data_IF_029008274319
#
_entry.id   IF_029008274319
#
_cell.length_a   1.000
_cell.length_b   1.000
_cell.length_c   1.000
_cell.angle_alpha   90.00
_cell.angle_beta   90.00
_cell.angle_gamma   90.00
#
_symmetry.space_group_name_H-M   'P 1'
#
loop_
_entity.id
_entity.type
_entity.pdbx_description
1 polymer ?
#
# COMPACT_ATOMS: atom_id res chain seq x y z
N UNK A 1 0.24 -6.50 7.96
CA UNK A 1 -0.04 -4.76 7.13
C UNK A 1 -1.00 -3.96 8.78
N UNK A 2 -0.96 -2.97 8.52
CA UNK A 2 -1.21 -2.40 9.43
C UNK A 2 -2.10 -1.33 8.81
N UNK A 3 -3.46 -0.79 8.74
CA UNK A 3 -3.98 -0.11 7.84
C UNK A 3 -4.74 1.44 8.99
N UNK A 4 -4.25 2.23 9.77
CA UNK A 4 -4.80 2.82 10.60
C UNK A 4 -5.25 4.44 10.03
N UNK A 5 -5.63 5.23 10.83
CA UNK A 5 -6.07 6.71 10.19
C UNK A 5 -5.14 7.28 9.64
N UNK A 6 -4.13 7.21 9.57
CA UNK A 6 -3.12 8.10 8.78
C UNK A 6 -2.08 7.53 7.88
N UNK A 7 -1.69 6.38 8.04
CA UNK A 7 -0.80 5.26 7.43
C UNK A 7 -1.14 4.29 7.29
N UNK A 8 -0.42 3.74 5.76
CA UNK A 8 -0.40 1.90 5.95
C UNK A 8 1.24 1.49 6.54
N UNK A 9 1.39 0.82 7.19
CA UNK A 9 1.96 0.26 7.94
C UNK A 9 2.69 -1.12 7.69
N UNK A 10 3.56 -1.36 7.65
CA UNK A 10 4.13 -3.35 7.68
C UNK A 10 5.27 -3.26 8.87
N UNK A 11 4.58 -3.72 9.88
CA UNK A 11 5.26 -4.27 11.37
C UNK A 11 4.92 -5.93 11.26
N UNK A 12 6.75 -6.92 11.95
CA UNK A 12 7.04 -7.84 11.68
C UNK A 12 6.61 -8.38 13.55
N UNK A 13 5.88 -9.56 13.67
CA UNK A 13 5.18 -9.82 14.78
C UNK A 13 5.00 -8.47 15.58
N UNK A 14 4.15 -7.89 15.36
CA UNK A 14 3.63 -6.50 15.80
C UNK A 14 4.73 -5.31 16.46
N UNK A 15 5.66 -5.30 16.35
CA UNK A 15 6.76 -4.48 16.11
C UNK A 15 6.92 -3.44 14.98
N UNK A 16 7.74 -2.54 14.82
CA UNK A 16 7.79 -1.39 14.45
C UNK A 16 8.99 -1.68 13.40
N UNK A 17 9.21 -1.80 12.24
CA UNK A 17 10.51 -2.54 11.25
C UNK A 17 10.73 -1.67 10.40
N UNK A 18 12.45 -1.03 10.32
CA UNK A 18 12.59 -0.43 8.89
C UNK A 18 12.26 -1.28 8.44
N UNK A 19 12.46 -0.66 6.42
CA UNK A 19 12.56 -1.44 5.24
C UNK A 19 13.89 -1.25 4.92
N UNK A 20 14.48 -2.91 5.03
CA UNK A 20 15.62 -3.21 4.79
C UNK A 20 16.05 -3.31 3.15
N UNK A 21 14.63 -2.44 2.14
CA UNK A 21 15.39 -2.67 0.66
C UNK A 21 15.73 -0.87 0.63
N UNK A 22 15.25 -0.29 1.17
CA UNK A 22 15.13 1.72 0.63
C UNK A 22 15.53 2.10 1.64
N UNK A 23 15.57 1.71 2.90
CA UNK A 23 15.71 2.71 3.99
C UNK A 23 14.66 3.35 4.77
N UNK A 24 14.63 3.80 5.82
CA UNK A 24 13.26 4.35 6.76
C UNK A 24 12.56 3.43 6.71
N UNK A 25 11.32 4.20 8.22
CA UNK A 25 10.33 3.77 8.62
C UNK A 25 9.20 2.49 8.07
N UNK A 26 9.01 1.55 7.87
CA UNK A 26 7.99 0.46 7.14
C UNK A 26 6.28 1.22 7.83
N UNK A 27 6.68 2.75 7.42
CA UNK A 27 5.33 3.24 7.52
C UNK A 27 5.30 4.48 6.26
N UNK A 28 4.03 4.29 6.08
CA UNK A 28 3.54 5.64 4.57
C UNK A 28 2.75 6.21 4.51
N UNK A 29 2.53 7.64 4.84
CA UNK A 29 1.22 8.20 5.62
C UNK A 29 0.31 8.59 3.92
N UNK A 30 -1.05 8.37 3.75
CA UNK A 30 -0.88 7.87 2.53
C UNK A 30 -1.85 9.38 1.70
N UNK A 31 -1.33 10.64 2.38
CA UNK A 31 -0.88 11.90 1.96
C UNK A 31 0.15 11.40 1.00
N UNK A 32 1.34 10.71 1.33
CA UNK A 32 2.61 10.31 0.21
C UNK A 32 2.21 9.91 -0.86
N UNK A 33 0.78 8.82 -1.35
CA UNK A 33 0.73 8.28 -2.18
C UNK A 33 0.23 8.83 -3.70
N UNK A 34 0.95 8.67 -4.19
CA UNK A 34 0.54 9.17 -5.89
C UNK A 34 -0.16 8.26 -6.90
N UNK A 35 -0.05 7.28 -6.90
CA UNK A 35 -0.95 6.31 -7.68
C UNK A 35 -0.34 4.86 -6.47
N UNK A 36 -1.93 4.09 -6.37
CA UNK A 36 -1.68 2.48 -6.42
C UNK A 36 -2.45 1.68 -7.40
N UNK A 37 -2.40 0.22 -7.11
CA UNK A 37 -2.93 -0.52 -7.88
C UNK A 37 -3.32 -1.71 -7.29
N UNK A 38 -4.21 -2.78 -7.53
CA UNK A 38 -4.96 -4.14 -7.04
C UNK A 38 -4.95 -4.92 -8.18
N UNK A 39 -4.17 -6.16 -8.47
CA UNK A 39 -4.58 -7.31 -9.54
C UNK A 39 -5.10 -8.04 -9.26
N UNK A 40 -6.59 -8.19 -9.11
CA UNK A 40 -7.46 -9.16 -8.89
C UNK A 40 -8.72 -9.13 -9.81
N UNK A 41 -8.50 -10.85 -10.36
CA UNK A 41 -10.36 -11.33 -9.72
C UNK A 41 -10.68 -12.13 -9.21
N UNK A 42 -9.33 -12.97 -8.82
CA UNK A 42 -9.36 -14.70 -8.27
C UNK A 42 -8.78 -14.87 -6.43
N UNK A 43 -7.68 -14.02 -6.72
CA UNK A 43 -6.52 -13.80 -5.57
C UNK A 43 -6.05 -12.79 -5.71
N UNK A 44 -5.64 -12.10 -4.08
CA UNK A 44 -4.67 -10.78 -5.02
C UNK A 44 -3.89 -11.30 -4.79
N UNK A 45 -2.68 -11.47 -6.07
CA UNK A 45 -1.39 -11.41 -5.98
C UNK A 45 -0.35 -10.43 -5.75
N UNK A 46 -0.51 -9.39 -6.11
CA UNK A 46 -0.13 -8.27 -5.90
C UNK A 46 -0.86 -7.18 -5.60
N UNK A 47 0.07 -5.62 -4.40
CA UNK A 47 -0.45 -4.93 -4.29
C UNK A 47 0.49 -4.19 -5.14
N UNK A 48 0.62 -2.85 -5.68
CA UNK A 48 1.36 -2.16 -6.27
C UNK A 48 0.95 -0.27 -5.44
N UNK A 49 1.96 0.57 -5.15
CA UNK A 49 1.68 1.50 -5.03
C UNK A 49 3.49 2.40 -5.08
N UNK A 50 2.94 3.45 -5.18
CA UNK A 50 4.18 4.93 -5.99
C UNK A 50 3.91 6.26 -4.73
N UNK A 51 5.10 5.99 -3.68
CA UNK A 51 4.66 7.12 -3.08
C UNK A 51 6.24 8.04 -2.77
N UNK A 52 5.93 9.24 -2.24
CA UNK A 52 7.05 10.27 -1.82
C UNK A 52 7.95 10.49 -0.29
N UNK A 53 7.80 9.81 0.10
CA UNK A 53 8.17 9.72 1.54
C UNK A 53 9.81 9.54 1.45
N UNK A 54 9.81 7.94 0.32
CA UNK A 54 11.41 7.90 0.68
C UNK A 54 12.08 8.38 -0.33
N UNK A 55 11.27 8.93 -1.20
CA UNK A 55 12.33 10.09 -2.45
C UNK A 55 11.19 10.85 -3.20
N UNK A 56 11.65 12.03 -3.25
CA UNK A 56 10.63 13.38 -4.23
C UNK A 56 10.22 12.84 -5.91
N UNK A 57 11.20 12.17 -6.30
CA UNK A 57 10.37 11.08 -7.73
C UNK A 57 9.56 10.17 -7.78
N UNK A 58 9.37 10.14 -6.28
CA UNK A 58 8.57 8.80 -5.98
C UNK A 58 9.02 7.46 -5.72
N UNK A 59 9.11 6.92 -4.58
CA UNK A 59 9.68 5.54 -4.90
C UNK A 59 8.43 4.44 -5.19
N UNK A 60 8.83 3.39 -5.77
CA UNK A 60 7.94 2.41 -6.23
C UNK A 60 7.66 1.07 -5.37
N UNK A 61 6.91 0.48 -4.59
CA UNK A 61 6.43 -0.68 -3.76
C UNK A 61 5.59 -1.58 -4.83
N UNK A 62 5.97 -2.47 -4.66
CA UNK A 62 4.99 -3.91 -4.89
C UNK A 62 5.21 -5.41 -3.52
N UNK A 63 4.01 -5.71 -3.49
CA UNK A 63 4.19 -6.72 -2.23
C UNK A 63 2.89 -7.89 -2.61
N UNK A 64 3.38 -8.90 -2.22
CA UNK A 64 2.80 -10.01 -2.49
C UNK A 64 1.47 -10.21 -1.59
N UNK A 65 0.62 -10.19 -1.60
CA UNK A 65 -0.90 -10.10 -0.72
C UNK A 65 -1.67 -11.42 -0.54
N UNK A 66 -2.56 -12.16 0.59
CA UNK A 66 -3.23 -12.98 0.88
C UNK A 66 -3.89 -13.05 2.13
N UNK A 67 -5.25 -12.29 1.40
CA UNK A 67 -5.59 -11.49 2.30
C UNK A 67 -7.11 -11.05 1.64
N UNK A 68 -8.38 -10.78 2.33
CA UNK A 68 -9.29 -9.94 1.48
C UNK A 68 -9.09 -8.99 0.70
N UNK A 69 -8.79 -9.02 -0.95
CA UNK A 69 -8.56 -8.01 -2.10
C UNK A 69 -9.61 -6.87 -1.61
N UNK A 70 -10.98 -6.94 -1.55
CA UNK A 70 -11.92 -6.07 -1.52
C UNK A 70 -12.16 -5.01 -0.66
N UNK A 71 -11.87 -5.92 0.51
CA UNK A 71 -11.67 -5.34 2.09
C UNK A 71 -10.78 -4.13 1.92
N UNK A 72 -9.22 -4.51 1.09
CA UNK A 72 -8.32 -3.86 0.75
C UNK A 72 -8.56 -2.40 0.32
N UNK A 73 -9.06 -3.04 -1.00
CA UNK A 73 -9.81 -1.92 -2.16
C UNK A 73 -10.31 -0.87 -1.71
N UNK A 74 -11.55 -1.61 -0.82
CA UNK A 74 -12.50 -0.46 -0.16
C UNK A 74 -11.92 0.52 0.83
N UNK A 75 -10.85 0.25 1.62
CA UNK A 75 -10.00 0.98 2.61
C UNK A 75 -8.96 2.04 1.64
N UNK A 76 -8.79 1.71 0.83
CA UNK A 76 -7.23 2.27 -0.26
C UNK A 76 -8.21 3.04 -0.88
N UNK A 77 -9.63 3.28 -1.38
CA UNK A 77 -10.11 4.12 -2.16
C UNK A 77 -10.62 5.00 -0.89
N UNK A 78 -11.22 4.66 -0.22
CA UNK A 78 -11.36 5.62 1.15
C UNK A 78 -9.90 6.52 1.49
N UNK A 79 -8.96 5.82 1.91
CA UNK A 79 -7.94 6.65 2.14
C UNK A 79 -7.33 7.38 1.21
N UNK A 80 -7.02 6.52 -0.28
CA UNK A 80 -6.80 7.34 -1.14
C UNK A 80 -6.87 8.06 -2.26
N UNK A 81 -8.41 7.46 -2.24
CA UNK A 81 -9.12 8.02 -3.32
C UNK A 81 -9.13 6.85 -4.82
N UNK A 82 -10.13 7.07 -5.52
CA UNK A 82 -10.07 5.74 -6.37
C UNK A 82 -8.37 5.35 -7.23
N UNK A 83 -8.17 4.05 -7.46
CA UNK A 83 -7.41 3.49 -8.23
C UNK A 83 -7.18 4.06 -9.90
N UNK A 84 -6.41 4.26 -10.74
CA UNK A 84 -6.61 4.40 -12.05
C UNK A 84 -7.06 3.44 -12.89
N UNK A 85 -6.86 2.35 -12.72
CA UNK A 85 -7.03 1.26 -13.33
C UNK A 85 -7.67 -0.32 -12.67
N UNK A 86 -7.11 -0.14 -11.28
CA UNK A 86 -8.28 -1.46 -10.64
C UNK A 86 -9.06 -1.49 -10.04
N UNK A 87 -10.66 -0.76 -10.59
CA UNK A 87 -11.76 -0.73 -10.09
C UNK A 87 -12.38 -1.94 -9.96
N UNK A 88 -13.45 -2.90 -9.35
CA UNK A 88 -13.92 -4.09 -9.50
C UNK A 88 -14.51 -3.43 -10.93
N UNK A 89 -14.48 -4.75 -11.81
CA UNK A 89 -15.57 -5.13 -12.83
C UNK A 89 -16.54 -5.47 -12.51
#
# INVERSE_FOLDING_TARGET
FIFDDEAFEIKRNGAETDNVVVGGRNRWPYSSFVNWELWFPAFPVLVYFKETQTKPEGQIHFFPIIFNGRQLYDVMVERCGPSATSGPK
#
